data_IF_789644819087
#
_entry.id   IF_789644819087
#
_cell.length_a   1.000
_cell.length_b   1.000
_cell.length_c   1.000
_cell.angle_alpha   90.00
_cell.angle_beta   90.00
_cell.angle_gamma   90.00
#
_symmetry.space_group_name_H-M   'P 1'
#
loop_
_entity.id
_entity.type
_entity.pdbx_description
1 polymer ?
#
# COMPACT_ATOMS: atom_id res chain seq x y z
N UNK A 1 -4.66 73.45 9.47
CA UNK A 1 -3.63 73.42 9.66
C UNK A 1 -3.69 72.19 10.87
N UNK A 2 -2.24 71.35 10.67
CA UNK A 2 -1.86 70.76 9.80
C UNK A 2 -1.73 68.82 10.62
N UNK A 3 -1.64 68.30 9.44
CA UNK A 3 -0.79 66.62 9.53
C UNK A 3 -0.96 65.32 11.33
N UNK A 4 -0.65 64.64 10.61
CA UNK A 4 -1.33 63.20 11.50
C UNK A 4 -0.37 62.50 12.26
N UNK A 5 -0.81 61.60 13.14
CA UNK A 5 0.16 60.44 13.62
C UNK A 5 -0.57 59.20 13.07
N UNK A 6 0.42 58.70 12.78
CA UNK A 6 0.51 57.18 11.84
C UNK A 6 0.63 55.97 13.23
N UNK A 7 -0.08 54.86 13.35
CA UNK A 7 0.76 53.44 13.76
C UNK A 7 -0.42 53.07 13.30
N UNK A 8 -0.43 51.26 13.34
CA UNK A 8 0.29 50.77 12.03
C UNK A 8 -0.41 49.27 12.26
N UNK A 9 -0.32 48.76 11.10
CA UNK A 9 -1.11 47.91 10.91
C UNK A 9 -0.59 46.55 10.82
N UNK A 10 -0.53 45.57 11.34
CA UNK A 10 -0.50 44.12 10.65
C UNK A 10 -1.00 42.93 11.45
N UNK A 11 -2.07 42.07 10.45
CA UNK A 11 -2.80 41.00 10.30
C UNK A 11 -1.53 39.58 10.65
N UNK A 12 -2.14 38.26 10.78
CA UNK A 12 -1.74 37.21 10.68
C UNK A 12 -0.91 37.15 9.49
N UNK A 13 0.17 36.33 9.81
CA UNK A 13 0.83 35.30 9.01
C UNK A 13 1.37 34.04 10.01
N UNK A 14 0.65 33.38 9.63
CA UNK A 14 1.25 31.60 10.27
C UNK A 14 1.54 31.32 9.15
N UNK A 15 3.01 31.24 9.04
CA UNK A 15 4.04 30.62 8.00
C UNK A 15 5.59 30.73 8.56
N UNK A 16 5.90 29.17 8.82
CA UNK A 16 7.15 28.82 9.38
C UNK A 16 7.13 27.55 8.52
N UNK A 17 7.56 27.62 7.30
CA UNK A 17 8.26 26.69 6.62
C UNK A 17 9.61 26.67 7.06
N UNK A 18 10.29 26.22 7.51
CA UNK A 18 11.71 26.16 7.54
C UNK A 18 12.43 24.75 7.48
N UNK A 19 12.56 25.27 5.97
CA UNK A 19 13.66 24.48 4.94
C UNK A 19 14.92 25.02 4.95
N UNK A 20 15.95 25.39 5.81
CA UNK A 20 17.04 25.78 5.56
C UNK A 20 18.28 24.94 5.89
N UNK A 21 18.26 24.51 4.48
CA UNK A 21 19.67 23.69 4.19
C UNK A 21 20.69 24.84 3.64
N UNK A 22 21.28 25.25 4.25
CA UNK A 22 22.94 25.73 3.74
C UNK A 22 24.17 26.17 4.85
N UNK A 23 24.79 25.55 4.60
CA UNK A 23 26.38 25.67 4.60
C UNK A 23 26.70 25.89 6.51
N UNK A 24 26.96 25.04 6.89
CA UNK A 24 28.34 25.06 8.05
C UNK A 24 28.77 23.36 7.86
N UNK A 25 30.04 24.07 8.19
CA UNK A 25 30.78 22.59 7.69
C UNK A 25 30.59 21.20 8.94
N UNK A 26 30.57 20.36 8.30
CA UNK A 26 29.73 19.05 8.73
C UNK A 26 30.89 18.42 9.46
N UNK A 27 31.06 19.10 10.95
CA UNK A 27 32.26 18.07 11.89
C UNK A 27 31.23 16.56 11.37
N UNK A 28 32.60 15.67 11.16
CA UNK A 28 32.49 14.37 11.46
C UNK A 28 31.74 13.75 13.10
N UNK A 29 30.73 14.10 13.53
CA UNK A 29 30.67 13.71 15.27
C UNK A 29 29.01 13.98 15.76
N UNK A 30 28.37 14.51 15.10
CA UNK A 30 26.95 15.02 15.27
C UNK A 30 25.91 14.16 15.31
N UNK A 31 26.56 12.80 15.94
CA UNK A 31 25.24 11.91 16.41
C UNK A 31 23.99 12.77 16.92
N UNK A 32 22.46 13.20 16.51
CA UNK A 32 21.90 13.69 17.39
C UNK A 32 21.83 12.57 18.17
N UNK A 33 22.11 13.19 19.71
CA UNK A 33 21.68 11.93 20.91
C UNK A 33 20.02 12.38 20.89
N UNK A 34 19.26 11.10 20.46
CA UNK A 34 17.62 11.00 20.81
C UNK A 34 17.29 10.59 22.13
N UNK A 35 16.76 11.64 23.26
CA UNK A 35 16.45 11.74 24.44
C UNK A 35 15.54 10.58 24.76
N UNK A 36 15.92 10.10 26.00
CA UNK A 36 14.93 8.77 26.30
C UNK A 36 13.34 9.01 26.45
N UNK A 37 13.67 10.52 26.52
CA UNK A 37 11.79 11.04 26.55
C UNK A 37 11.46 10.96 24.33
N UNK A 38 12.61 11.68 23.84
CA UNK A 38 11.96 11.47 22.68
C UNK A 38 11.85 9.98 22.36
N UNK A 39 12.87 9.12 22.48
CA UNK A 39 12.42 7.57 22.23
C UNK A 39 11.12 6.98 22.97
N UNK A 40 10.72 7.58 23.89
CA UNK A 40 9.27 7.04 24.31
C UNK A 40 8.19 7.32 23.66
N UNK A 41 8.73 8.71 23.45
CA UNK A 41 7.32 9.13 22.63
C UNK A 41 6.83 8.72 20.77
N UNK A 42 8.43 8.07 20.63
CA UNK A 42 8.69 7.64 19.44
C UNK A 42 7.86 6.18 19.05
N UNK A 43 8.48 5.25 20.34
CA UNK A 43 7.83 3.96 20.34
C UNK A 43 6.12 4.17 20.75
N UNK A 44 5.71 5.13 21.81
CA UNK A 44 4.34 5.45 21.60
C UNK A 44 3.42 6.00 20.90
N UNK A 45 3.85 6.61 19.60
CA UNK A 45 3.17 6.77 17.98
C UNK A 45 3.24 5.13 17.32
N UNK A 46 4.53 5.14 17.35
CA UNK A 46 4.54 3.59 16.64
C UNK A 46 3.63 2.65 17.03
N UNK A 47 3.38 2.07 17.92
CA UNK A 47 2.56 1.02 18.82
C UNK A 47 0.96 1.94 18.31
N UNK A 48 1.01 3.24 18.71
CA UNK A 48 -0.78 3.74 18.55
C UNK A 48 -0.86 3.69 16.65
N UNK A 49 0.01 3.88 15.45
CA UNK A 49 0.43 3.34 14.18
C UNK A 49 -0.12 1.98 14.06
N UNK A 50 0.57 1.25 15.00
CA UNK A 50 0.27 -0.14 14.57
C UNK A 50 -0.93 -0.70 15.01
N UNK A 51 -1.44 -0.24 16.25
CA UNK A 51 -2.32 -0.60 16.77
C UNK A 51 -3.56 -0.54 15.70
N UNK A 52 -3.63 0.88 15.39
CA UNK A 52 -4.63 1.88 14.00
C UNK A 52 -4.84 0.64 12.70
N UNK A 53 -3.77 0.35 12.54
CA UNK A 53 -3.72 -0.28 10.91
C UNK A 53 -3.68 -1.59 11.23
N UNK A 54 -3.73 -2.56 11.98
CA UNK A 54 -3.88 -4.01 12.76
C UNK A 54 -4.77 -4.82 11.98
N UNK A 55 -4.83 -6.23 11.53
CA UNK A 55 -5.45 -6.93 11.24
C UNK A 55 -5.81 -7.89 12.18
N UNK A 56 -7.11 -7.91 13.09
CA UNK A 56 -7.70 -8.99 13.75
C UNK A 56 -8.34 -10.27 12.98
N UNK A 57 -8.03 -11.57 13.71
CA UNK A 57 -9.20 -12.62 13.27
C UNK A 57 -10.46 -12.25 14.12
N UNK A 58 -11.18 -12.80 13.05
CA UNK A 58 -13.00 -12.10 13.86
C UNK A 58 -13.29 -13.36 13.03
N UNK A 59 -14.56 -14.06 13.77
CA UNK A 59 -15.81 -15.21 13.25
C UNK A 59 -16.90 -14.49 12.36
N UNK A 60 -16.85 -14.82 11.40
CA UNK A 60 -18.05 -14.48 10.95
C UNK A 60 -19.16 -15.72 10.01
N UNK A 61 -20.38 -15.60 10.30
CA UNK A 61 -21.04 -16.56 10.12
C UNK A 61 -21.22 -17.71 8.54
N UNK A 62 -21.35 -16.76 7.75
CA UNK A 62 -20.97 -16.61 6.56
C UNK A 62 -19.72 -17.14 5.31
N UNK A 63 -19.19 -16.94 6.66
CA UNK A 63 -17.71 -17.22 5.70
C UNK A 63 -16.61 -17.66 6.60
N UNK A 64 -17.16 -18.20 8.01
CA UNK A 64 -15.55 -18.81 8.82
C UNK A 64 -15.14 -17.84 9.95
N UNK A 65 -13.63 -18.50 9.97
CA UNK A 65 -12.94 -17.13 10.49
C UNK A 65 -12.46 -16.07 9.12
N UNK A 66 -12.95 -15.18 9.66
CA UNK A 66 -12.17 -14.32 8.74
C UNK A 66 -10.71 -13.27 8.84
N UNK A 67 -10.47 -12.58 8.55
CA UNK A 67 -9.22 -11.56 8.87
C UNK A 67 -10.00 -9.83 8.79
N UNK A 68 -10.02 -8.92 9.75
CA UNK A 68 -10.39 -7.53 9.23
C UNK A 68 -9.80 -6.67 9.98
N UNK A 69 -9.70 -5.95 9.15
CA UNK A 69 -8.88 -4.48 9.52
C UNK A 69 -10.10 -3.13 9.70
N UNK A 70 -9.89 -1.99 10.25
CA UNK A 70 -10.25 -0.80 9.65
C UNK A 70 -8.65 0.04 9.24
N UNK A 71 -9.40 1.20 8.27
CA UNK A 71 -8.13 1.85 8.16
C UNK A 71 -8.84 3.61 8.46
N UNK A 72 -8.66 3.86 9.89
CA UNK A 72 -9.08 5.20 10.23
C UNK A 72 -8.68 6.48 9.69
N UNK A 73 -7.43 6.45 8.64
CA UNK A 73 -6.70 7.72 8.06
C UNK A 73 -8.32 7.79 6.76
N UNK A 74 -8.74 6.85 6.09
CA UNK A 74 -9.18 6.83 5.07
C UNK A 74 -10.80 5.97 5.32
N UNK A 75 -11.42 5.91 6.51
CA UNK A 75 -12.61 5.77 7.19
C UNK A 75 -12.62 4.34 6.56
N UNK A 76 -11.85 3.65 6.00
CA UNK A 76 -11.89 1.99 5.44
C UNK A 76 -12.55 1.06 6.62
N UNK A 77 -13.20 -0.23 6.11
CA UNK A 77 -13.47 -1.35 6.59
C UNK A 77 -12.99 -2.00 5.53
N UNK A 78 -11.96 -3.21 6.37
CA UNK A 78 -11.54 -4.25 5.30
C UNK A 78 -11.80 -5.72 6.10
N UNK A 79 -12.11 -6.88 4.64
CA UNK A 79 -12.19 -8.14 5.46
C UNK A 79 -11.96 -9.18 4.23
N UNK A 80 -11.28 -9.82 4.92
CA UNK A 80 -10.68 -10.92 4.45
C UNK A 80 -10.64 -12.32 4.62
N UNK A 81 -11.11 -12.99 3.54
CA UNK A 81 -11.86 -14.19 3.39
C UNK A 81 -11.30 -15.49 1.92
N UNK A 82 -11.39 -16.29 1.81
CA UNK A 82 -11.35 -17.54 1.00
C UNK A 82 -11.30 -16.92 -0.16
N UNK A 83 -12.61 -15.57 -0.20
CA UNK A 83 -13.31 -15.41 -1.66
C UNK A 83 -12.34 -14.06 -2.14
N UNK A 84 -11.47 -13.68 -1.10
CA UNK A 84 -10.74 -12.30 -1.06
C UNK A 84 -10.99 -11.15 -0.26
N UNK A 85 -10.74 -9.74 -0.81
CA UNK A 85 -10.67 -8.57 -0.09
C UNK A 85 -12.13 -8.04 -0.69
N UNK A 86 -12.48 -7.70 0.93
CA UNK A 86 -14.34 -6.57 0.88
C UNK A 86 -13.54 -5.45 1.40
N UNK A 87 -13.60 -4.98 0.52
CA UNK A 87 -13.54 -3.37 0.96
C UNK A 87 -15.37 -2.22 1.25
N UNK A 88 -14.90 -1.39 2.15
CA UNK A 88 -16.15 -0.88 2.52
C UNK A 88 -15.83 0.63 2.97
N UNK A 89 -16.50 1.72 1.98
CA UNK A 89 -15.87 2.80 2.99
C UNK A 89 -17.13 3.70 3.64
N UNK A 90 -18.19 3.60 3.44
CA UNK A 90 -19.52 3.83 3.85
C UNK A 90 -20.51 2.64 3.84
N UNK A 91 -20.97 2.33 5.54
CA UNK A 91 -21.34 1.34 6.17
C UNK A 91 -22.87 1.10 5.32
N UNK A 92 -23.37 2.46 4.55
CA UNK A 92 -25.20 2.31 3.79
C UNK A 92 -24.44 2.14 2.40
N UNK A 93 -23.38 1.60 2.29
CA UNK A 93 -22.79 1.52 0.89
C UNK A 93 -22.59 -0.22 0.67
N UNK A 94 -22.96 -1.12 -0.54
CA UNK A 94 -22.62 -2.32 -0.49
C UNK A 94 -20.99 -2.46 -0.92
N UNK A 95 -20.45 -3.70 0.14
CA UNK A 95 -18.56 -3.71 -0.37
C UNK A 95 -18.53 -4.12 -1.68
N UNK A 96 -17.25 -3.82 -1.68
CA UNK A 96 -16.76 -3.76 -2.72
C UNK A 96 -15.55 -5.09 -2.79
N UNK A 97 -16.26 -5.90 -3.37
CA UNK A 97 -14.98 -7.30 -3.78
C UNK A 97 -13.51 -7.36 -4.46
N UNK A 98 -12.67 -7.80 -4.23
CA UNK A 98 -11.48 -7.90 -4.78
C UNK A 98 -11.34 -9.12 -4.83
N UNK A 99 -10.37 -9.55 -5.49
CA UNK A 99 -10.00 -11.15 -5.94
C UNK A 99 -8.71 -11.45 -7.11
N UNK A 100 -8.03 -11.86 -6.44
CA UNK A 100 -6.97 -12.62 -7.90
C UNK A 100 -7.80 -13.71 -8.79
N UNK A 101 -7.79 -14.10 -9.60
CA UNK A 101 -8.30 -14.79 -10.43
C UNK A 101 -7.07 -15.90 -11.07
N UNK A 102 -6.50 -14.65 -11.52
CA UNK A 102 -5.45 -15.16 -12.40
C UNK A 102 -4.24 -15.00 -12.35
N UNK A 103 -3.09 -14.98 -12.55
CA UNK A 103 -1.52 -14.88 -12.39
C UNK A 103 -0.84 -15.60 -13.95
N UNK A 104 0.32 -15.06 -14.20
CA UNK A 104 1.54 -16.21 -14.48
C UNK A 104 2.16 -15.34 -15.92
N UNK A 105 2.77 -15.82 -17.12
CA UNK A 105 2.86 -15.01 -17.82
C UNK A 105 1.68 -14.34 -18.66
N UNK A 106 1.86 -13.20 -19.48
CA UNK A 106 1.36 -12.43 -19.68
C UNK A 106 0.25 -13.00 -21.07
N UNK A 107 0.42 -13.89 -21.49
CA UNK A 107 0.46 -14.33 -22.81
C UNK A 107 -0.33 -15.85 -22.22
N UNK A 108 0.19 -16.09 -20.83
CA UNK A 108 -0.17 -17.48 -20.77
C UNK A 108 -0.71 -17.46 -19.02
N UNK A 109 -1.68 -16.95 -18.55
CA UNK A 109 -2.48 -16.47 -17.09
C UNK A 109 -3.27 -18.00 -17.25
N UNK A 110 -3.14 -18.25 -15.89
CA UNK A 110 -3.43 -19.62 -15.18
C UNK A 110 -4.06 -19.33 -13.66
N UNK A 111 -5.27 -20.21 -13.74
CA UNK A 111 -6.13 -19.56 -12.63
C UNK A 111 -5.45 -20.03 -11.08
N UNK A 112 -5.42 -19.10 -10.40
CA UNK A 112 -5.02 -19.12 -9.15
C UNK A 112 -5.81 -19.71 -8.11
N UNK A 113 -4.85 -20.64 -7.36
CA UNK A 113 -5.85 -21.50 -6.51
C UNK A 113 -6.56 -20.54 -5.07
N UNK A 114 -8.04 -21.19 -4.48
CA UNK A 114 -8.20 -20.65 -3.37
C UNK A 114 -7.17 -20.79 -2.26
N UNK A 115 -6.91 -19.42 -1.40
CA UNK A 115 -6.39 -19.60 -0.49
C UNK A 115 -6.61 -19.24 1.15
N UNK A 116 -6.80 -19.61 2.30
CA UNK A 116 -7.04 -18.44 3.22
C UNK A 116 -5.78 -17.86 3.16
N UNK A 117 -6.46 -16.13 4.58
CA UNK A 117 -5.44 -15.34 4.53
C UNK A 117 -4.79 -15.62 5.73
N UNK A 118 -3.90 -15.39 6.08
CA UNK A 118 -2.83 -15.28 7.01
C UNK A 118 -2.19 -13.76 7.62
N UNK A 119 -2.62 -13.04 8.91
CA UNK A 119 -2.38 -11.66 9.30
C UNK A 119 -1.31 -11.76 9.76
N UNK A 120 -0.35 -10.84 9.74
CA UNK A 120 0.35 -10.45 10.61
C UNK A 120 1.07 -9.23 11.10
N UNK A 121 0.66 -8.39 12.16
CA UNK A 121 0.68 -6.91 12.27
C UNK A 121 -0.09 -6.12 11.05
N UNK A 122 -0.05 -5.37 10.69
CA UNK A 122 -0.45 -4.33 9.47
C UNK A 122 -0.29 -4.90 8.20
N UNK A 123 -0.12 -6.60 7.97
CA UNK A 123 0.15 -7.14 6.71
C UNK A 123 -1.15 -8.66 6.74
N UNK A 124 -1.79 -9.00 5.55
CA UNK A 124 -2.14 -10.10 5.18
C UNK A 124 -1.34 -10.97 3.63
N UNK A 125 -1.21 -12.13 3.90
CA UNK A 125 -1.35 -12.82 3.01
C UNK A 125 -1.48 -13.94 2.53
N UNK A 126 -1.87 -14.11 1.22
CA UNK A 126 -2.99 -15.21 0.74
C UNK A 126 -1.19 -16.42 0.07
N UNK A 127 -0.99 -17.31 0.29
CA UNK A 127 -0.05 -18.29 -0.53
C UNK A 127 -1.15 -18.84 -1.13
N UNK A 128 -0.30 -18.60 -2.72
CA UNK A 128 -1.11 -19.19 -3.82
C UNK A 128 -0.50 -20.12 -4.38
N UNK A 129 0.28 -21.62 -4.35
CA UNK A 129 1.32 -21.96 -4.75
C UNK A 129 2.41 -21.17 -5.19
N UNK A 130 3.21 -21.15 -6.03
CA UNK A 130 4.25 -20.48 -6.40
C UNK A 130 4.30 -18.82 -6.10
N UNK A 131 3.25 -18.01 -6.15
CA UNK A 131 2.71 -16.95 -5.40
C UNK A 131 2.21 -16.09 -4.47
N UNK A 132 2.53 -15.22 -3.93
CA UNK A 132 1.93 -14.39 -2.30
C UNK A 132 1.53 -13.30 -2.79
N UNK A 133 0.46 -13.05 -2.60
CA UNK A 133 -0.52 -12.02 -2.73
C UNK A 133 -0.62 -11.42 -1.38
N UNK A 134 -0.66 -10.54 -1.03
CA UNK A 134 0.06 -9.09 0.17
C UNK A 134 -1.07 -8.34 0.31
N UNK A 135 -1.38 -7.82 1.26
CA UNK A 135 -1.66 -6.34 1.59
C UNK A 135 -1.38 -5.99 2.70
N UNK A 136 -0.79 -4.80 2.66
CA UNK A 136 -0.70 -4.08 3.62
C UNK A 136 -1.79 -2.55 3.99
N UNK A 137 -1.75 -2.74 5.37
CA UNK A 137 -2.74 -1.23 5.83
C UNK A 137 -1.98 -0.24 6.31
N UNK A 138 -2.18 0.93 5.65
CA UNK A 138 -1.14 1.83 6.58
C UNK A 138 -1.70 3.64 6.57
N UNK A 139 -1.01 4.20 6.89
CA UNK A 139 -1.39 5.68 6.74
C UNK A 139 -1.89 6.52 5.20
N UNK A 140 -1.27 5.18 4.52
CA UNK A 140 -1.38 6.33 2.86
C UNK A 140 -3.12 5.39 2.20
N UNK A 141 -3.36 4.21 2.93
CA UNK A 141 -4.67 3.38 2.48
C UNK A 141 -4.07 1.89 2.42
N UNK A 142 -4.34 1.04 1.83
CA UNK A 142 -4.73 -0.41 1.77
C UNK A 142 -3.50 -0.35 0.63
N UNK A 143 -2.70 -0.86 0.73
CA UNK A 143 -1.17 -1.36 -0.53
C UNK A 143 -1.62 -2.96 -0.67
N UNK A 144 -1.75 -2.68 -2.17
CA UNK A 144 -1.52 -4.37 -2.47
C UNK A 144 -0.50 -4.69 -3.45
N UNK A 145 0.17 -6.07 -3.28
CA UNK A 145 1.08 -6.56 -3.92
C UNK A 145 1.25 -7.82 -4.44
N UNK A 146 2.31 -8.68 -5.05
CA UNK A 146 2.55 -9.71 -5.55
C UNK A 146 4.14 -9.60 -5.61
N UNK A 147 4.39 -11.40 -4.86
CA UNK A 147 5.49 -12.27 -4.84
C UNK A 147 5.36 -12.83 -5.48
N UNK A 148 6.58 -13.56 -6.53
CA UNK A 148 6.51 -14.87 -7.29
C UNK A 148 7.62 -15.29 -6.72
N UNK A 149 7.86 -16.94 -5.96
CA UNK A 149 8.90 -16.80 -5.31
C UNK A 149 9.65 -17.74 -6.15
N UNK A 150 9.45 -18.21 -7.67
CA UNK A 150 10.49 -18.26 -8.58
C UNK A 150 9.95 -17.62 -9.79
N UNK A 151 11.14 -17.66 -10.78
CA UNK A 151 10.86 -17.24 -12.46
C UNK A 151 9.48 -18.14 -12.73
N UNK A 152 8.86 -17.14 -13.52
CA UNK A 152 7.45 -18.30 -14.12
C UNK A 152 8.19 -18.28 -15.24
N UNK A 153 8.45 -19.72 -15.49
CA UNK A 153 9.29 -20.25 -17.07
C UNK A 153 8.17 -19.72 -18.26
N UNK A 154 8.89 -19.39 -19.30
CA UNK A 154 9.30 -18.79 -20.53
C UNK A 154 8.13 -17.17 -20.32
N UNK A 155 7.84 -16.85 -19.21
CA UNK A 155 7.46 -15.30 -19.07
C UNK A 155 8.62 -14.34 -19.81
N UNK A 156 8.33 -13.22 -20.41
CA UNK A 156 9.09 -12.03 -20.90
C UNK A 156 8.20 -11.13 -19.92
N UNK A 157 7.06 -11.06 -19.78
CA UNK A 157 6.12 -10.36 -18.84
C UNK A 157 5.38 -11.02 -17.86
N UNK A 158 5.27 -10.63 -16.99
CA UNK A 158 4.08 -11.22 -15.74
C UNK A 158 2.90 -10.52 -16.36
N UNK A 159 1.85 -11.18 -15.82
CA UNK A 159 0.36 -10.53 -15.34
C UNK A 159 -0.36 -11.39 -14.14
N UNK A 160 -1.28 -10.13 -13.82
CA UNK A 160 -2.00 -10.10 -13.00
C UNK A 160 -3.21 -10.51 -13.64
N UNK A 161 -5.02 -11.54 -13.33
CA UNK A 161 -5.98 -10.41 -13.28
C UNK A 161 -6.71 -10.82 -12.07
N UNK A 162 -6.95 -9.64 -11.64
CA UNK A 162 -7.87 -9.29 -10.55
C UNK A 162 -10.29 -9.23 -11.18
N UNK A 163 -9.92 -9.79 -9.88
CA UNK A 163 -11.61 -9.64 -10.34
C UNK A 163 -12.12 -8.77 -9.08
N UNK A 164 -13.08 -8.19 -9.66
CA UNK A 164 -13.99 -6.76 -8.89
C UNK A 164 -15.45 -7.39 -9.00
N UNK A 165 -16.20 -7.02 -7.80
CA UNK A 165 -17.33 -7.66 -7.77
C UNK A 165 -17.85 -6.25 -7.01
N UNK A 166 -19.07 -5.78 -7.47
CA UNK A 166 -20.07 -4.54 -6.63
C UNK A 166 -21.52 -5.09 -6.31
N UNK A 167 -21.77 -5.73 -5.08
CA UNK A 167 -23.18 -6.05 -5.19
C UNK A 167 -23.96 -4.41 -5.38
N UNK A 168 -25.10 -4.53 -6.02
CA UNK A 168 -25.90 -3.44 -6.42
C UNK A 168 -26.78 -3.65 -5.70
N UNK A 169 -27.49 -2.19 -5.22
CA UNK A 169 -28.26 -1.36 -4.39
C UNK A 169 -29.59 -2.73 -4.59
N UNK A 170 -30.52 -3.26 -3.72
CA UNK A 170 -31.90 -3.99 -4.39
C UNK A 170 -32.89 -2.66 -4.70
N UNK A 171 -32.58 -1.99 -4.72
CA UNK A 171 -33.27 -0.56 -5.43
C UNK A 171 -33.40 -0.04 -6.90
N UNK A 172 -32.01 -0.97 -7.32
CA UNK A 172 -32.56 -0.63 -8.94
C UNK A 172 -31.88 -2.38 -9.71
N UNK A 173 -33.48 -2.42 -10.09
CA UNK A 173 -33.55 -3.92 -10.85
C UNK A 173 -32.71 -5.36 -10.04
N UNK A 174 -33.59 -5.70 -9.49
CA UNK A 174 -32.94 -7.12 -9.06
C UNK A 174 -31.88 -7.65 -9.60
N UNK A 175 -30.22 -7.96 -8.47
CA UNK A 175 -29.90 -9.00 -8.93
C UNK A 175 -28.69 -8.50 -9.68
N UNK A 176 -28.54 -7.01 -9.81
CA UNK A 176 -26.85 -7.21 -10.93
C UNK A 176 -25.53 -7.21 -10.14
N UNK A 177 -25.30 -8.23 -10.34
CA UNK A 177 -23.49 -7.75 -9.82
C UNK A 177 -22.80 -7.22 -10.28
N UNK A 178 -22.18 -5.61 -10.50
CA UNK A 178 -21.38 -5.51 -11.50
C UNK A 178 -19.85 -6.60 -11.48
N UNK A 179 -19.53 -6.73 -12.65
CA UNK A 179 -18.28 -7.76 -12.28
C UNK A 179 -17.43 -7.28 -13.37
N UNK A 180 -16.38 -7.02 -12.83
CA UNK A 180 -15.76 -6.27 -13.50
C UNK A 180 -13.79 -7.27 -13.81
N UNK A 181 -13.00 -6.90 -15.07
CA UNK A 181 -11.68 -7.76 -14.93
C UNK A 181 -10.48 -6.15 -15.33
N UNK A 182 -9.70 -6.48 -14.12
CA UNK A 182 -8.32 -6.05 -14.67
C UNK A 182 -6.99 -6.52 -14.73
N UNK A 183 -6.75 -6.77 -15.84
CA UNK A 183 -5.32 -7.26 -16.12
C UNK A 183 -4.29 -6.15 -16.05
N UNK A 184 -3.48 -6.20 -15.19
CA UNK A 184 -2.19 -5.54 -14.75
C UNK A 184 -1.01 -6.05 -14.91
N UNK A 185 -0.45 -5.71 -16.52
CA UNK A 185 0.98 -6.30 -16.43
C UNK A 185 1.73 -5.60 -15.76
N UNK A 186 3.17 -6.51 -15.34
CA UNK A 186 4.20 -6.19 -14.54
C UNK A 186 5.81 -6.90 -15.03
N UNK A 187 6.41 -5.49 -15.15
CA UNK A 187 7.73 -5.54 -15.46
C UNK A 187 8.42 -6.79 -14.75
N UNK A 188 8.72 -7.77 -14.45
CA UNK A 188 9.83 -8.67 -14.29
C UNK A 188 10.85 -8.15 -13.71
N UNK A 189 11.00 -7.70 -12.62
CA UNK A 189 12.34 -6.85 -12.02
C UNK A 189 13.68 -7.78 -11.81
N UNK A 190 14.22 -8.15 -13.04
CA UNK A 190 14.69 -9.21 -13.10
C UNK A 190 15.82 -9.05 -11.79
N UNK A 191 17.22 -10.18 -11.46
CA UNK A 191 18.36 -10.20 -10.49
C UNK A 191 18.96 -8.91 -11.05
N UNK A 192 19.78 -7.57 -10.86
CA UNK A 192 21.02 -7.01 -11.84
C UNK A 192 22.01 -7.67 -11.68
N UNK A 193 22.31 -8.26 -13.21
CA UNK A 193 23.31 -8.65 -13.21
C UNK A 193 24.30 -7.71 -12.96
N UNK A 194 25.02 -7.98 -11.88
CA UNK A 194 26.42 -6.94 -11.69
C UNK A 194 27.02 -6.76 -12.94
N UNK A 195 27.01 -6.07 -13.82
CA UNK A 195 27.75 -5.53 -15.22
C UNK A 195 29.27 -5.21 -14.63
N UNK A 196 29.94 -6.34 -15.00
CA UNK A 196 31.58 -6.77 -15.03
C UNK A 196 31.61 -5.04 -15.84
N UNK A 197 32.47 -4.12 -15.39
CA UNK A 197 32.93 -3.30 -15.94
C UNK A 197 34.13 -3.40 -17.09
N UNK A 198 34.04 -3.97 -18.21
CA UNK A 198 34.67 -3.63 -19.32
C UNK A 198 34.75 -1.87 -19.37
N UNK A 199 35.93 -1.74 -18.82
CA UNK A 199 36.15 0.11 -18.96
C UNK A 199 36.68 0.12 -20.61
N UNK A 200 35.68 0.68 -21.70
CA UNK A 200 35.48 1.50 -22.23
C UNK A 200 34.61 2.28 -23.18
N UNK A 201 34.13 3.65 -22.68
CA UNK A 201 33.14 4.57 -23.23
C UNK A 201 31.76 3.81 -23.93
N UNK A 202 30.68 3.91 -22.84
CA UNK A 202 29.56 4.31 -23.30
C UNK A 202 28.45 5.15 -22.33
N UNK A 203 27.53 5.83 -22.64
CA UNK A 203 26.41 5.91 -21.82
C UNK A 203 25.63 5.29 -21.62
N UNK A 204 25.96 6.02 -19.85
CA UNK A 204 24.91 5.56 -18.26
C UNK A 204 23.66 5.27 -19.21
N UNK A 205 22.84 4.03 -19.11
CA UNK A 205 21.60 4.03 -18.90
C UNK A 205 20.97 4.33 -17.48
N UNK A 206 19.87 5.25 -17.59
CA UNK A 206 19.06 5.58 -16.27
C UNK A 206 18.47 4.17 -15.89
N UNK A 207 19.31 3.83 -14.29
CA UNK A 207 18.53 2.70 -13.64
C UNK A 207 17.33 3.32 -13.19
N UNK A 208 16.33 2.58 -13.67
CA UNK A 208 14.83 2.92 -13.07
C UNK A 208 14.40 2.43 -11.42
N UNK A 209 14.55 3.26 -10.79
CA UNK A 209 14.37 2.44 -9.22
C UNK A 209 12.97 1.66 -8.94
N UNK A 210 13.04 0.03 -8.84
CA UNK A 210 11.85 -0.29 -8.32
C UNK A 210 11.64 -0.14 -6.80
N UNK A 211 10.63 0.33 -6.08
CA UNK A 211 10.19 0.91 -4.75
C UNK A 211 10.02 -0.13 -4.11
N UNK A 212 10.54 -0.85 -2.71
CA UNK A 212 10.11 -1.96 -2.19
C UNK A 212 9.11 -1.78 -1.03
#
# INVERSE_FOLDING_TARGET
MPRPNAMLSIPRCVGVLASALLCLGIAPGARASVSHRQRGTLRGQARAFDHAHRFDTRSDPANGAVIAARNPDQAMELRFSAQGLELREDPATSPIGLRLARAGAADALVAVPPALPVASGARVEYRRGASIEWYRNGANGLEQGFRFEAPVPGALELAVELELAAAARQHERAGATLAGRIVSRIAACGPSTPAVASSRHASRPRARACVW
#
